data_IF_976557147814
#
_entry.id   IF_976557147814
#
_cell.length_a   1.000
_cell.length_b   1.000
_cell.length_c   1.000
_cell.angle_alpha   90.00
_cell.angle_beta   90.00
_cell.angle_gamma   90.00
#
_symmetry.space_group_name_H-M   'P 1'
#
loop_
_entity.id
_entity.type
_entity.pdbx_description
1 polymer ?
#
# COMPACT_ATOMS: atom_id res chain seq x y z
N UNK A 1 -55.10 -6.70 104.33
CA UNK A 1 -54.06 -7.56 104.05
C UNK A 1 -54.24 -7.23 102.31
N UNK A 2 -52.87 -7.16 101.75
CA UNK A 2 -52.37 -7.77 100.54
C UNK A 2 -53.24 -7.63 99.04
N UNK A 3 -52.92 -7.08 98.07
CA UNK A 3 -51.72 -7.59 97.72
C UNK A 3 -51.26 -6.03 96.34
N UNK A 4 -50.17 -5.71 95.81
CA UNK A 4 -49.65 -5.51 94.92
C UNK A 4 -50.23 -5.65 93.44
N UNK A 5 -50.24 -4.82 92.40
CA UNK A 5 -49.33 -3.89 92.05
C UNK A 5 -48.88 -4.06 90.24
N UNK A 6 -49.15 -2.51 89.81
CA UNK A 6 -48.11 -2.57 88.54
C UNK A 6 -48.33 -3.15 87.29
N UNK A 7 -48.26 -2.22 86.50
CA UNK A 7 -47.21 -1.86 85.51
C UNK A 7 -47.13 -2.88 84.43
N UNK A 8 -47.79 -1.74 83.08
CA UNK A 8 -47.66 -2.04 81.66
C UNK A 8 -46.04 -0.98 81.47
N UNK A 9 -45.14 -2.13 80.80
CA UNK A 9 -43.61 -1.09 79.95
C UNK A 9 -43.61 -2.55 78.59
N UNK A 10 -42.61 -2.21 78.00
CA UNK A 10 -42.75 -2.37 76.58
C UNK A 10 -41.53 -2.96 75.88
N UNK A 11 -41.86 -3.02 74.62
CA UNK A 11 -40.84 -3.19 73.08
C UNK A 11 -40.14 -4.37 72.86
N UNK A 12 -40.17 -4.82 71.63
CA UNK A 12 -38.69 -5.54 70.94
C UNK A 12 -39.35 -4.79 69.84
N UNK A 13 -38.51 -4.17 68.91
CA UNK A 13 -38.70 -3.15 67.42
C UNK A 13 -36.72 -3.50 67.26
N UNK A 14 -36.37 -4.14 68.02
CA UNK A 14 -35.04 -4.05 67.63
C UNK A 14 -33.84 -4.88 66.56
N UNK A 15 -34.60 -6.03 66.33
CA UNK A 15 -33.92 -6.86 65.72
C UNK A 15 -33.78 -6.98 63.96
N UNK A 16 -35.04 -6.19 63.54
CA UNK A 16 -35.02 -6.45 61.82
C UNK A 16 -33.72 -5.25 61.31
N UNK A 17 -32.96 -4.21 61.82
CA UNK A 17 -32.40 -3.32 61.11
C UNK A 17 -31.03 -3.59 61.03
N UNK A 18 -30.07 -4.79 61.38
CA UNK A 18 -28.66 -4.98 61.07
C UNK A 18 -28.66 -5.99 60.08
N UNK A 19 -29.55 -6.45 59.41
CA UNK A 19 -29.31 -7.82 58.16
C UNK A 19 -28.82 -7.05 56.94
N UNK A 20 -29.60 -5.25 56.72
CA UNK A 20 -29.69 -4.57 55.69
C UNK A 20 -28.51 -3.79 55.44
N UNK A 21 -27.41 -3.67 56.35
CA UNK A 21 -26.47 -2.94 56.18
C UNK A 21 -24.83 -3.63 55.69
N UNK A 22 -25.14 -4.92 55.90
CA UNK A 22 -23.98 -6.04 55.20
C UNK A 22 -24.22 -5.84 53.55
N UNK A 23 -24.91 -6.44 53.11
CA UNK A 23 -25.45 -6.81 51.41
C UNK A 23 -24.84 -5.47 51.00
N UNK A 24 -25.07 -4.30 51.49
CA UNK A 24 -23.99 -3.07 50.58
C UNK A 24 -22.88 -2.23 50.80
N UNK A 25 -22.45 -2.98 51.23
CA UNK A 25 -20.68 -2.81 51.49
C UNK A 25 -19.90 -3.84 50.97
N UNK A 26 -20.57 -5.19 50.37
CA UNK A 26 -19.85 -5.91 49.22
C UNK A 26 -20.25 -5.96 47.99
N UNK A 27 -20.86 -5.45 47.72
CA UNK A 27 -21.27 -4.95 46.17
C UNK A 27 -20.91 -3.87 45.97
N UNK A 28 -20.19 -2.54 46.82
CA UNK A 28 -19.76 -1.53 46.31
C UNK A 28 -17.87 -1.77 46.69
N UNK A 29 -17.47 -2.39 47.17
CA UNK A 29 -16.11 -2.95 47.21
C UNK A 29 -15.74 -3.68 45.48
N UNK A 30 -16.60 -4.40 45.30
CA UNK A 30 -16.68 -5.15 43.78
C UNK A 30 -16.49 -4.13 42.19
N UNK A 31 -17.73 -3.07 42.82
CA UNK A 31 -17.59 -2.15 41.51
C UNK A 31 -16.23 -1.15 41.68
N UNK A 32 -16.12 -1.23 43.05
CA UNK A 32 -14.87 -0.03 43.28
C UNK A 32 -13.26 -0.69 42.84
N UNK A 33 -12.89 -1.91 42.77
CA UNK A 33 -12.18 -2.42 42.39
C UNK A 33 -12.00 -2.97 40.51
N UNK A 34 -13.18 -2.84 40.12
CA UNK A 34 -13.43 -3.24 38.71
C UNK A 34 -13.37 -1.67 37.81
N UNK A 35 -13.78 -0.24 38.72
CA UNK A 35 -13.61 1.11 38.60
C UNK A 35 -12.00 1.37 38.58
N UNK A 36 -11.75 1.03 39.67
CA UNK A 36 -10.19 1.30 40.17
C UNK A 36 -9.06 0.76 38.90
N UNK A 37 -9.67 -0.57 38.10
CA UNK A 37 -8.16 -1.06 37.52
C UNK A 37 -8.66 -0.52 36.55
N UNK A 38 -9.63 0.34 35.75
CA UNK A 38 -9.95 1.01 34.72
C UNK A 38 -9.05 2.41 34.75
N UNK A 39 -8.60 2.79 36.15
CA UNK A 39 -7.90 4.12 36.21
C UNK A 39 -6.18 3.85 36.01
N UNK A 40 -5.61 4.21 35.19
CA UNK A 40 -4.48 4.31 34.73
C UNK A 40 -3.56 3.09 33.47
N UNK A 41 -4.25 2.40 32.60
CA UNK A 41 -3.75 2.15 31.48
C UNK A 41 -3.57 3.49 30.34
N UNK A 42 -2.41 3.88 30.46
CA UNK A 42 -1.62 4.39 29.27
C UNK A 42 -1.91 4.89 28.14
N UNK A 43 -2.84 5.26 27.27
CA UNK A 43 -3.19 4.85 25.89
C UNK A 43 -1.62 4.76 25.18
N UNK A 44 -1.61 4.07 24.87
CA UNK A 44 -0.28 3.66 23.95
C UNK A 44 -0.57 3.96 22.39
N UNK A 45 0.15 5.76 22.05
CA UNK A 45 -0.18 5.99 20.82
C UNK A 45 0.89 5.63 19.54
N UNK A 46 0.27 5.10 18.72
CA UNK A 46 1.26 4.89 17.73
C UNK A 46 0.92 5.33 16.12
N UNK A 47 2.13 6.50 16.02
CA UNK A 47 1.83 6.98 14.53
C UNK A 47 2.24 6.41 13.74
N UNK A 48 1.68 6.43 12.63
CA UNK A 48 1.33 6.34 11.00
C UNK A 48 1.16 6.90 9.73
N UNK A 49 2.69 6.92 9.28
CA UNK A 49 2.65 7.93 7.85
C UNK A 49 2.59 7.12 6.66
N UNK A 50 1.41 7.92 6.12
CA UNK A 50 1.07 7.24 4.64
C UNK A 50 1.15 8.05 3.39
N UNK A 51 1.79 7.64 2.31
CA UNK A 51 1.22 8.64 0.90
C UNK A 51 0.24 9.13 0.74
N UNK A 52 -0.49 7.73 0.59
CA UNK A 52 -2.34 7.54 0.40
C UNK A 52 -3.03 8.80 0.46
N UNK A 53 -2.92 9.99 0.29
CA UNK A 53 -3.95 11.13 0.59
C UNK A 53 -4.60 11.15 -0.62
N UNK A 54 -4.71 10.63 -1.81
CA UNK A 54 -5.30 10.82 -2.67
C UNK A 54 -5.51 9.49 -3.25
N UNK A 55 -5.81 8.15 -2.65
CA UNK A 55 -5.49 7.32 -2.65
C UNK A 55 -6.72 6.58 -1.98
N UNK A 56 -7.60 7.18 -2.06
CA UNK A 56 -8.98 6.75 -1.13
C UNK A 56 -9.38 5.11 -1.17
N UNK A 57 -9.66 4.60 -2.27
CA UNK A 57 -9.36 3.12 -1.52
C UNK A 57 -8.98 2.20 -0.87
N UNK A 58 -7.38 2.37 -1.24
CA UNK A 58 -6.27 2.30 -0.22
C UNK A 58 -6.42 2.91 1.39
N UNK A 59 -6.65 4.05 1.10
CA UNK A 59 -7.06 4.97 2.60
C UNK A 59 -7.97 4.26 3.44
N UNK A 60 -9.14 4.21 3.01
CA UNK A 60 -10.25 3.56 3.63
C UNK A 60 -10.26 1.66 3.98
N UNK A 61 -9.72 1.05 2.92
CA UNK A 61 -8.64 -0.48 3.66
C UNK A 61 -7.71 0.04 5.03
N UNK A 62 -7.01 0.77 5.14
CA UNK A 62 -6.41 1.21 6.43
C UNK A 62 -7.04 1.83 7.00
N UNK A 63 -7.80 2.68 7.02
CA UNK A 63 -8.74 3.07 8.27
C UNK A 63 -9.46 2.06 8.37
N UNK A 64 -9.84 1.02 7.72
CA UNK A 64 -10.73 -0.15 8.79
C UNK A 64 -9.78 -1.25 9.01
N UNK A 65 -8.79 -1.58 8.83
CA UNK A 65 -7.70 -2.27 9.49
C UNK A 65 -7.61 -1.26 11.13
N UNK A 66 -7.02 -0.06 10.76
CA UNK A 66 -6.78 0.60 12.16
C UNK A 66 -7.85 0.10 13.20
N UNK A 67 -9.08 0.57 12.95
CA UNK A 67 -10.29 0.42 13.70
C UNK A 67 -10.36 -1.28 14.08
N UNK A 68 -10.35 -2.54 13.23
CA UNK A 68 -10.02 -3.60 13.88
C UNK A 68 -9.13 -3.93 14.84
N UNK A 69 -8.11 -3.54 14.29
CA UNK A 69 -7.05 -3.44 15.17
C UNK A 69 -7.19 -3.14 16.38
N UNK A 70 -7.36 -1.83 16.78
CA UNK A 70 -7.76 -1.19 18.34
C UNK A 70 -8.75 -1.75 18.72
N UNK A 71 -10.00 -1.60 18.15
CA UNK A 71 -10.93 -2.67 18.80
C UNK A 71 -10.47 -3.87 19.60
N UNK A 72 -9.58 -4.97 18.47
CA UNK A 72 -9.27 -6.34 19.19
C UNK A 72 -7.85 -5.75 20.66
N UNK A 73 -7.56 -4.42 20.38
CA UNK A 73 -6.20 -3.87 21.34
C UNK A 73 -6.87 -3.33 22.17
N UNK A 74 -7.76 -2.67 23.10
CA UNK A 74 -7.84 -2.06 23.81
C UNK A 74 -6.84 -1.22 24.53
N UNK A 75 -6.38 0.11 24.67
CA UNK A 75 -5.57 0.63 25.16
C UNK A 75 -4.12 1.16 24.23
N UNK A 76 -4.67 0.88 22.90
CA UNK A 76 -3.91 1.30 21.63
C UNK A 76 -4.62 2.18 20.75
N UNK A 77 -3.83 3.05 20.32
CA UNK A 77 -4.65 4.14 19.34
C UNK A 77 -3.67 3.92 18.17
N UNK A 78 -3.48 3.96 16.43
CA UNK A 78 -2.61 4.43 15.91
C UNK A 78 -3.59 5.70 15.32
N UNK A 79 -2.89 6.95 15.31
CA UNK A 79 -2.72 8.58 14.62
C UNK A 79 -2.09 8.27 12.89
N UNK A 80 -2.75 8.02 12.22
CA UNK A 80 -2.44 8.01 10.85
C UNK A 80 -2.55 9.15 10.78
N UNK A 81 -1.35 9.75 9.70
CA UNK A 81 -0.96 10.71 8.80
C UNK A 81 -0.72 10.69 7.43
N UNK A 82 -1.83 11.23 6.56
CA UNK A 82 -1.49 11.15 5.22
C UNK A 82 -1.28 12.17 4.68
N UNK A 83 -0.20 11.66 3.58
CA UNK A 83 0.65 13.13 2.91
C UNK A 83 0.26 12.78 1.12
N UNK A 84 0.87 13.64 0.61
CA UNK A 84 1.22 13.44 -1.06
C UNK A 84 2.96 12.84 -1.10
N UNK A 85 3.15 11.70 -1.88
CA UNK A 85 4.20 11.11 -1.97
C UNK A 85 5.40 11.87 -2.01
N UNK A 86 5.65 12.66 -2.54
CA UNK A 86 6.87 13.92 -2.43
C UNK A 86 7.47 14.54 -1.28
N UNK A 87 6.04 14.87 -0.26
CA UNK A 87 5.72 15.24 0.64
C UNK A 87 6.28 14.44 2.04
N UNK A 88 5.77 13.26 1.65
CA UNK A 88 6.60 12.30 2.74
C UNK A 88 7.92 11.83 2.80
N UNK A 89 8.07 11.70 1.74
CA UNK A 89 9.73 11.49 2.04
C UNK A 89 10.67 12.62 1.92
N UNK A 90 9.91 14.01 1.61
CA UNK A 90 10.58 15.08 2.16
C UNK A 90 10.57 14.87 3.71
N UNK A 91 9.39 14.37 4.81
CA UNK A 91 9.18 14.59 5.61
C UNK A 91 10.21 13.37 6.44
N UNK A 92 10.25 12.36 6.03
CA UNK A 92 10.70 10.98 6.58
C UNK A 92 12.26 11.00 6.17
N UNK A 93 12.78 11.75 5.14
CA UNK A 93 14.40 12.21 5.22
C UNK A 93 14.83 13.07 6.06
N UNK A 94 13.99 13.98 7.07
CA UNK A 94 14.71 15.11 7.71
C UNK A 94 14.19 14.38 9.20
N UNK A 95 12.97 13.46 8.98
CA UNK A 95 12.35 13.14 10.59
C UNK A 95 13.18 11.84 10.91
N UNK A 96 13.75 10.71 9.75
CA UNK A 96 14.31 9.84 10.62
C UNK A 96 15.92 10.29 11.19
N UNK A 97 16.25 11.01 10.93
CA UNK A 97 17.86 11.78 10.67
C UNK A 97 18.12 12.51 12.64
N UNK A 98 16.79 13.22 12.57
CA UNK A 98 16.59 13.97 13.54
C UNK A 98 15.70 12.52 14.97
N UNK A 99 15.48 11.92 14.88
CA UNK A 99 15.03 10.90 15.56
C UNK A 99 13.99 11.22 15.89
N UNK A 100 13.28 11.38 14.79
CA UNK A 100 11.56 12.45 14.95
C UNK A 100 10.79 11.47 13.92
N UNK A 101 10.91 10.26 13.35
CA UNK A 101 10.03 9.76 12.57
C UNK A 101 8.80 8.99 12.88
N UNK A 102 8.10 8.57 12.57
CA UNK A 102 6.76 7.78 13.14
C UNK A 102 7.03 6.56 13.32
N UNK A 103 6.12 5.86 13.94
CA UNK A 103 6.45 4.04 14.84
C UNK A 103 6.11 3.49 13.38
N UNK A 104 5.43 3.62 12.26
CA UNK A 104 4.68 3.02 10.95
C UNK A 104 5.34 3.99 10.35
N UNK A 105 6.14 3.71 9.29
CA UNK A 105 5.39 4.64 7.46
C UNK A 105 5.61 3.75 6.59
N UNK A 106 4.83 4.61 5.53
CA UNK A 106 5.52 3.55 3.44
C UNK A 106 6.88 4.00 3.80
N UNK A 107 7.77 3.30 2.99
CA UNK A 107 8.80 2.90 2.34
C UNK A 107 8.34 2.31 1.33
N UNK A 108 9.42 2.63 0.17
CA UNK A 108 9.63 1.33 -0.81
C UNK A 108 11.21 1.01 -0.43
N UNK A 109 11.23 -0.32 -1.30
CA UNK A 109 12.57 -1.08 -1.44
C UNK A 109 13.63 -0.74 -1.38
N UNK A 110 13.68 0.77 -2.75
CA UNK A 110 14.55 1.19 -3.33
C UNK A 110 15.40 2.22 -2.32
N UNK A 111 14.55 2.47 -1.29
CA UNK A 111 15.24 3.72 -0.15
C UNK A 111 16.46 3.39 0.69
N UNK A 112 17.24 2.66 0.14
CA UNK A 112 18.35 1.97 0.78
C UNK A 112 19.53 2.64 1.98
N UNK A 113 18.98 4.30 2.01
CA UNK A 113 19.45 4.46 2.96
C UNK A 113 19.00 4.56 4.04
N UNK A 114 17.59 3.47 4.46
CA UNK A 114 17.05 3.39 5.72
C UNK A 114 17.77 2.32 6.50
N UNK A 115 17.54 1.48 5.95
CA UNK A 115 18.49 -0.11 6.38
C UNK A 115 19.70 -0.39 6.46
N UNK A 116 20.34 1.26 5.57
CA UNK A 116 22.22 1.03 5.81
C UNK A 116 22.45 2.08 6.93
N UNK A 117 21.73 2.72 7.10
CA UNK A 117 21.68 3.78 8.07
C UNK A 117 21.24 3.14 9.48
N UNK A 118 20.27 2.08 9.69
CA UNK A 118 20.08 1.75 11.00
C UNK A 118 18.70 2.23 11.56
N UNK A 119 17.76 2.93 10.85
CA UNK A 119 17.10 3.45 11.15
C UNK A 119 15.42 2.88 10.90
N UNK A 120 15.44 1.57 10.64
CA UNK A 120 14.09 0.47 10.66
C UNK A 120 14.52 -0.55 11.58
N UNK A 121 13.71 -1.43 12.06
CA UNK A 121 13.46 -2.46 12.75
C UNK A 121 13.73 -3.68 12.30
N UNK A 122 14.77 -4.54 12.15
CA UNK A 122 14.97 -6.36 12.29
C UNK A 122 13.27 -6.91 11.99
N UNK A 123 12.75 -6.93 11.49
CA UNK A 123 11.48 -7.88 11.03
C UNK A 123 11.69 -9.68 11.23
N UNK A 124 13.00 -9.96 11.46
CA UNK A 124 13.01 -11.62 11.39
C UNK A 124 11.98 -12.22 12.44
N UNK A 125 11.73 -11.60 13.48
CA UNK A 125 10.67 -12.18 14.52
C UNK A 125 9.48 -12.35 13.96
N UNK A 126 8.54 -11.54 12.95
CA UNK A 126 7.32 -11.43 12.24
C UNK A 126 6.98 -13.01 11.96
N UNK A 127 5.68 -14.02 11.66
CA UNK A 127 5.28 -14.54 10.93
C UNK A 127 4.91 -14.17 9.26
N UNK A 128 6.26 -14.84 8.72
CA UNK A 128 5.76 -14.66 7.26
C UNK A 128 5.16 -15.68 6.29
N UNK A 129 4.30 -16.48 7.07
CA UNK A 129 3.87 -17.30 6.47
C UNK A 129 2.52 -16.72 5.44
N UNK A 130 1.90 -15.97 5.57
CA UNK A 130 1.46 -15.16 4.85
C UNK A 130 1.75 -13.89 3.81
N UNK A 131 3.35 -13.68 3.76
CA UNK A 131 4.04 -12.92 2.52
C UNK A 131 4.56 -14.47 1.32
N UNK A 132 4.78 -13.29 0.49
CA UNK A 132 5.49 -14.34 -0.48
C UNK A 132 6.90 -13.88 -0.72
N UNK A 133 7.61 -15.39 -0.91
CA UNK A 133 9.24 -15.19 -0.63
C UNK A 133 9.81 -14.16 -1.58
N UNK A 134 9.60 -13.87 -2.62
CA UNK A 134 10.03 -12.96 -3.33
C UNK A 134 9.84 -11.57 -2.90
N UNK A 135 8.54 -10.78 -2.31
CA UNK A 135 8.07 -9.95 -1.63
C UNK A 135 9.42 -9.69 -0.59
N UNK A 136 9.42 -10.90 0.61
CA UNK A 136 10.33 -10.43 1.44
C UNK A 136 11.40 -10.64 1.44
N UNK A 137 11.59 -11.15 0.60
CA UNK A 137 13.33 -10.79 -0.03
C UNK A 137 13.56 -9.37 -0.89
N UNK A 138 12.52 -8.73 -1.63
CA UNK A 138 12.56 -7.35 -1.76
C UNK A 138 12.77 -6.35 -0.61
N UNK A 139 12.45 -6.90 0.54
CA UNK A 139 12.70 -5.97 2.32
C UNK A 139 13.48 -6.77 2.74
N UNK A 140 14.77 -7.31 2.17
CA UNK A 140 15.66 -8.32 2.81
C UNK A 140 16.56 -7.25 2.67
N UNK A 141 17.65 -7.36 3.47
CA UNK A 141 19.18 -6.47 3.43
C UNK A 141 20.03 -7.09 4.28
N UNK A 142 21.31 -8.32 3.89
CA UNK A 142 21.98 -8.57 4.91
C UNK A 142 21.35 -9.41 5.62
N UNK A 143 20.43 -10.28 4.74
CA UNK A 143 19.71 -11.60 5.62
C UNK A 143 18.48 -11.56 6.63
N UNK A 144 18.27 -10.21 6.87
CA UNK A 144 16.87 -9.99 7.27
C UNK A 144 16.02 -8.69 7.12
N UNK A 145 15.09 -9.18 7.01
CA UNK A 145 13.68 -8.28 6.32
C UNK A 145 13.66 -7.15 7.50
N UNK A 146 13.63 -6.10 6.85
CA UNK A 146 13.06 -4.25 7.43
C UNK A 146 11.63 -4.23 6.98
N UNK A 147 11.16 -4.58 6.15
CA UNK A 147 9.96 -4.09 5.87
C UNK A 147 8.59 -4.63 5.75
N UNK A 148 7.64 -4.69 5.53
CA UNK A 148 6.32 -5.94 5.44
C UNK A 148 5.97 -5.39 4.04
N UNK A 149 5.90 -6.46 3.23
CA UNK A 149 5.08 -5.40 1.82
C UNK A 149 3.34 -6.06 1.99
N UNK A 150 3.60 -4.69 0.99
CA UNK A 150 1.68 -4.85 1.89
C UNK A 150 1.13 -4.83 0.14
N UNK A 151 1.96 -4.47 -0.58
CA UNK A 151 1.15 -4.22 -2.44
C UNK A 151 2.79 -4.54 -3.03
N UNK A 152 2.40 -5.04 -4.04
CA UNK A 152 2.98 -5.50 -5.67
C UNK A 152 2.57 -4.74 -6.77
N UNK A 153 3.44 -4.71 -7.36
CA UNK A 153 2.89 -3.66 -8.79
C UNK A 153 3.75 -4.81 -9.39
N UNK A 154 2.94 -5.02 -11.06
CA UNK A 154 3.66 -5.47 -12.33
C UNK A 154 3.02 -4.50 -13.72
N UNK A 155 3.58 -4.48 -14.42
CA UNK A 155 3.98 -3.86 -15.65
C UNK A 155 2.76 -4.73 -17.00
N UNK A 156 1.28 -4.39 -16.85
CA UNK A 156 1.01 -5.58 -17.93
C UNK A 156 0.67 -4.86 -19.27
N UNK A 157 0.26 -5.48 -20.56
CA UNK A 157 -0.22 -5.10 -21.61
C UNK A 157 -1.59 -5.40 -21.28
N UNK A 158 -2.58 -4.36 -21.14
CA UNK A 158 -4.15 -4.50 -22.31
C UNK A 158 -4.26 -4.74 -23.40
N UNK A 159 -5.49 -5.35 -23.90
CA UNK A 159 -5.53 -5.36 -25.48
C UNK A 159 -7.15 -5.46 -25.74
N UNK A 160 -7.89 -4.86 -26.34
CA UNK A 160 -9.25 -5.23 -26.69
C UNK A 160 -8.97 -6.11 -28.29
N UNK A 161 -9.94 -7.17 -27.59
CA UNK A 161 -10.00 -8.41 -28.22
C UNK A 161 -10.89 -7.95 -29.88
N UNK A 162 -11.72 -7.22 -29.72
CA UNK A 162 -12.05 -6.82 -30.89
C UNK A 162 -11.29 -6.19 -32.20
N UNK A 163 -10.21 -5.11 -31.29
CA UNK A 163 -9.58 -4.10 -32.30
C UNK A 163 -8.64 -5.26 -32.90
N UNK A 164 -8.01 -6.09 -32.05
CA UNK A 164 -6.99 -6.87 -32.73
C UNK A 164 -7.46 -7.81 -33.94
N UNK A 165 -8.74 -8.70 -33.41
CA UNK A 165 -9.45 -9.01 -34.79
C UNK A 165 -9.95 -8.30 -36.17
N UNK A 166 -10.35 -6.45 -35.66
CA UNK A 166 -10.62 -6.45 -36.47
C UNK A 166 -8.93 -5.60 -37.52
N UNK A 167 -8.10 -5.42 -37.02
CA UNK A 167 -6.54 -5.99 -37.30
C UNK A 167 -6.29 -6.34 -37.91
N UNK A 168 -6.93 -7.79 -38.15
CA UNK A 168 -6.41 -9.07 -38.45
C UNK A 168 -5.44 -9.68 -38.05
N UNK A 169 -5.02 -9.20 -36.23
CA UNK A 169 -3.64 -9.79 -35.58
C UNK A 169 -4.22 -10.99 -34.59
N UNK A 170 -3.48 -12.17 -34.92
CA UNK A 170 -3.70 -13.26 -33.80
C UNK A 170 -2.90 -13.51 -32.91
N UNK A 171 -3.00 -13.60 -31.75
CA UNK A 171 -2.05 -13.72 -30.61
C UNK A 171 -1.82 -14.93 -30.74
N UNK A 172 -0.33 -15.07 -30.62
CA UNK A 172 0.62 -17.29 -30.13
C UNK A 172 -0.66 -17.76 -29.32
N UNK A 173 -0.67 -18.40 -28.43
CA UNK A 173 -1.00 -19.46 -27.40
C UNK A 173 -0.38 -18.58 -25.93
N UNK A 174 1.18 -18.25 -26.11
CA UNK A 174 2.23 -17.96 -25.57
C UNK A 174 2.21 -16.05 -24.84
N UNK A 175 0.47 -15.83 -26.11
CA UNK A 175 0.64 -13.96 -25.63
C UNK A 175 1.71 -13.15 -25.94
N UNK A 176 2.77 -13.91 -27.05
CA UNK A 176 4.38 -13.08 -27.24
C UNK A 176 4.39 -12.73 -28.78
N UNK A 177 4.65 -11.22 -29.01
CA UNK A 177 4.61 -11.32 -30.61
C UNK A 177 6.26 -10.76 -30.44
N UNK A 178 6.45 -11.16 -31.59
CA UNK A 178 8.10 -10.75 -31.78
C UNK A 178 7.85 -9.53 -32.01
N UNK A 179 9.41 -8.63 -32.35
CA UNK A 179 9.53 -7.28 -32.96
C UNK A 179 8.83 -6.94 -34.40
N UNK A 180 9.05 -7.92 -34.95
CA UNK A 180 8.46 -7.70 -36.30
C UNK A 180 6.87 -8.01 -36.66
N UNK A 181 6.26 -8.46 -35.95
CA UNK A 181 4.96 -8.89 -35.67
C UNK A 181 4.08 -7.75 -35.31
N UNK A 182 4.76 -7.06 -33.87
CA UNK A 182 4.25 -5.83 -32.85
C UNK A 182 4.54 -4.71 -33.96
N UNK A 183 5.57 -4.51 -34.85
CA UNK A 183 5.49 -3.59 -35.84
C UNK A 183 4.28 -3.68 -37.03
N UNK A 184 4.24 -4.90 -37.38
CA UNK A 184 3.43 -4.98 -38.27
C UNK A 184 1.78 -4.42 -37.42
N UNK A 185 1.31 -5.44 -36.20
CA UNK A 185 -0.06 -5.03 -35.86
C UNK A 185 0.02 -3.09 -35.70
N UNK A 186 1.03 -2.37 -35.87
CA UNK A 186 1.31 -1.26 -35.32
C UNK A 186 0.50 -0.57 -36.26
N UNK A 187 1.17 -0.82 -37.84
CA UNK A 187 1.12 -0.37 -39.34
C UNK A 187 -0.31 -0.52 -39.48
N UNK A 188 -1.17 -1.70 -39.04
CA UNK A 188 -2.07 -2.18 -39.27
C UNK A 188 -3.41 -1.49 -38.74
N UNK A 189 -3.21 -1.47 -37.69
CA UNK A 189 -4.19 -0.20 -36.70
C UNK A 189 -4.01 0.77 -37.17
N UNK A 190 -2.52 1.83 -37.22
CA UNK A 190 -3.08 2.87 -37.69
C UNK A 190 -3.21 3.01 -39.53
N UNK A 191 -3.12 1.99 -39.82
CA UNK A 191 -3.88 2.13 -41.45
C UNK A 191 -5.63 2.03 -41.23
N UNK A 192 -6.41 1.68 -40.01
CA UNK A 192 -7.81 1.85 -39.69
C UNK A 192 -8.02 2.94 -39.02
N UNK A 193 -6.95 3.43 -38.61
CA UNK A 193 -7.19 4.84 -37.84
C UNK A 193 -7.43 4.76 -35.96
N UNK A 194 -6.67 3.45 -35.69
CA UNK A 194 -6.48 2.99 -34.71
C UNK A 194 -5.50 3.07 -33.63
N UNK A 195 -5.60 4.44 -32.57
CA UNK A 195 -3.99 4.32 -32.00
C UNK A 195 -3.70 2.99 -31.25
N UNK A 196 -2.41 2.50 -31.90
CA UNK A 196 -2.25 1.11 -31.22
C UNK A 196 -1.74 1.36 -29.38
N UNK A 197 -1.42 1.83 -29.28
CA UNK A 197 -1.20 2.26 -27.49
C UNK A 197 -1.97 3.23 -27.12
N UNK A 198 -2.59 2.98 -25.84
CA UNK A 198 -2.89 4.00 -24.87
C UNK A 198 -2.37 4.74 -23.96
N UNK A 199 -1.30 5.65 -23.85
CA UNK A 199 -0.40 6.16 -22.80
C UNK A 199 -0.95 7.35 -23.31
N UNK A 200 -1.06 7.84 -21.69
CA UNK A 200 -0.27 9.59 -21.86
C UNK A 200 0.50 9.97 -20.43
N UNK A 201 0.70 10.79 -20.51
CA UNK A 201 2.45 11.53 -19.85
C UNK A 201 2.24 12.83 -18.82
N UNK A 202 1.17 13.24 -19.12
CA UNK A 202 0.64 14.64 -18.80
C UNK A 202 1.17 15.52 -17.46
N UNK A 203 0.54 14.39 -16.63
CA UNK A 203 0.48 14.58 -15.11
C UNK A 203 1.73 13.55 -14.40
N UNK A 204 1.87 12.53 -14.88
CA UNK A 204 2.90 11.35 -14.18
C UNK A 204 3.77 10.92 -15.49
N UNK A 205 5.28 11.03 -15.48
CA UNK A 205 5.95 10.44 -16.78
C UNK A 205 6.61 9.28 -16.78
N UNK A 206 6.12 7.95 -15.89
CA UNK A 206 6.47 6.87 -15.82
C UNK A 206 5.82 5.91 -16.54
N UNK A 207 4.41 5.90 -17.19
CA UNK A 207 4.16 5.07 -17.66
C UNK A 207 4.14 5.58 -19.53
N UNK A 208 5.11 6.58 -19.51
CA UNK A 208 6.07 6.53 -21.17
C UNK A 208 6.74 5.45 -20.89
N UNK A 209 7.70 5.53 -19.70
CA UNK A 209 8.75 4.71 -19.41
C UNK A 209 8.55 2.71 -19.69
N UNK A 210 7.36 2.55 -19.50
CA UNK A 210 7.34 1.23 -19.62
C UNK A 210 7.77 0.69 -20.69
N UNK A 211 7.45 0.59 -21.65
CA UNK A 211 7.87 -0.10 -23.34
C UNK A 211 9.17 0.00 -23.15
N UNK A 212 9.80 1.18 -23.06
CA UNK A 212 11.27 1.20 -22.63
C UNK A 212 12.21 0.04 -22.08
N UNK A 213 11.48 0.11 -20.74
CA UNK A 213 12.19 -0.66 -19.91
C UNK A 213 11.61 -2.35 -19.63
N UNK A 214 10.69 -2.99 -20.46
CA UNK A 214 9.87 -4.43 -20.65
C UNK A 214 11.02 -4.53 -21.74
N UNK A 215 10.75 -3.64 -23.09
CA UNK A 215 11.52 -4.13 -24.47
C UNK A 215 13.40 -4.37 -23.98
N UNK A 216 13.75 -3.79 -23.18
CA UNK A 216 15.19 -3.55 -22.48
C UNK A 216 15.75 -4.89 -22.01
N UNK A 217 14.56 -5.51 -20.79
CA UNK A 217 14.54 -6.33 -20.09
C UNK A 217 13.91 -7.65 -20.59
N UNK A 218 13.59 -7.75 -21.28
CA UNK A 218 13.27 -8.81 -22.93
C UNK A 218 14.67 -9.07 -23.67
N UNK A 219 14.94 -8.10 -23.72
CA UNK A 219 16.53 -7.91 -24.73
C UNK A 219 17.61 -7.86 -24.13
N UNK A 220 18.15 -7.65 -23.10
CA UNK A 220 18.86 -7.98 -21.99
C UNK A 220 18.85 -8.97 -21.53
N UNK A 221 18.06 -9.41 -21.11
CA UNK A 221 17.61 -10.00 -19.92
C UNK A 221 17.81 -9.96 -18.61
N UNK A 222 17.63 -10.69 -17.39
CA UNK A 222 17.75 -9.80 -15.94
C UNK A 222 19.07 -9.17 -15.44
N UNK A 223 19.93 -10.19 -15.81
CA UNK A 223 21.26 -9.95 -15.23
C UNK A 223 22.61 -8.27 -15.88
N UNK A 224 21.87 -8.53 -17.24
CA UNK A 224 22.27 -7.12 -18.09
C UNK A 224 21.50 -6.11 -17.80
N UNK A 225 20.29 -6.20 -17.94
CA UNK A 225 19.29 -5.10 -17.30
C UNK A 225 19.60 -4.34 -16.07
N UNK A 226 19.53 -5.52 -14.86
CA UNK A 226 20.28 -4.92 -13.62
C UNK A 226 21.46 -3.65 -13.66
N UNK A 227 22.52 -4.65 -14.70
CA UNK A 227 23.61 -4.03 -14.98
C UNK A 227 23.49 -2.38 -15.04
N UNK A 228 23.09 -2.80 -16.48
CA UNK A 228 22.30 -1.52 -17.26
C UNK A 228 21.92 -0.06 -16.01
N UNK A 229 21.02 -0.46 -15.30
CA UNK A 229 20.31 0.28 -14.22
C UNK A 229 21.19 0.15 -13.36
N UNK A 230 22.20 0.08 -13.02
CA UNK A 230 23.15 0.20 -11.61
C UNK A 230 24.09 1.04 -12.55
N UNK A 231 24.37 1.44 -13.39
CA UNK A 231 25.36 1.92 -14.47
C UNK A 231 26.21 1.07 -14.18
N UNK A 232 26.62 -0.17 -14.77
CA UNK A 232 27.74 -1.22 -14.59
C UNK A 232 27.42 -1.58 -15.76
N UNK A 233 26.43 -1.04 -17.00
CA UNK A 233 26.52 -1.17 -17.96
C UNK A 233 26.72 0.07 -19.16
N UNK A 234 27.25 0.24 -19.86
CA UNK A 234 26.65 1.46 -20.90
C UNK A 234 25.44 1.35 -21.63
N UNK A 235 25.30 2.57 -21.87
CA UNK A 235 23.79 3.11 -22.03
C UNK A 235 24.06 2.70 -24.18
N UNK A 236 25.46 2.87 -24.36
CA UNK A 236 25.52 3.13 -25.69
C UNK A 236 26.21 1.46 -26.42
N UNK A 237 25.50 0.36 -25.57
CA UNK A 237 25.34 -1.25 -25.96
C UNK A 237 25.04 -1.10 -27.00
N UNK A 238 25.07 -2.03 -28.23
CA UNK A 238 24.26 -2.31 -29.28
C UNK A 238 22.91 -2.71 -29.10
N UNK A 239 22.54 -3.46 -28.29
CA UNK A 239 21.53 -4.16 -27.68
C UNK A 239 20.18 -3.03 -27.64
N UNK A 240 20.79 -2.28 -26.50
CA UNK A 240 20.66 -0.74 -25.98
C UNK A 240 20.19 0.30 -26.99
N UNK A 241 20.60 0.38 -27.97
CA UNK A 241 20.78 1.35 -29.22
C UNK A 241 19.90 0.51 -29.88
N UNK A 242 19.85 -0.53 -30.12
CA UNK A 242 18.98 -0.99 -30.95
C UNK A 242 17.51 -1.41 -30.59
N UNK A 243 17.48 -1.46 -29.41
CA UNK A 243 15.96 -1.57 -28.43
C UNK A 243 15.61 0.04 -28.40
N UNK A 244 16.45 0.57 -28.48
CA UNK A 244 15.67 2.50 -28.81
C UNK A 244 15.53 3.12 -29.76
N UNK A 245 16.30 2.12 -30.77
CA UNK A 245 15.72 2.53 -32.05
C UNK A 245 14.50 2.02 -32.85
N UNK A 246 14.22 0.80 -32.41
CA UNK A 246 13.03 0.28 -32.88
C UNK A 246 11.98 0.89 -32.25
N UNK A 247 12.38 1.28 -30.87
CA UNK A 247 10.71 1.55 -29.71
C UNK A 247 10.50 3.51 -30.87
N UNK A 248 11.69 4.00 -31.07
CA UNK A 248 11.43 4.81 -32.24
C UNK A 248 10.94 4.75 -33.60
N UNK A 249 11.18 3.89 -33.64
CA UNK A 249 10.80 3.09 -35.31
C UNK A 249 9.07 3.38 -35.02
N UNK A 250 8.74 2.68 -34.37
CA UNK A 250 7.25 2.16 -34.27
C UNK A 250 6.39 3.48 -33.34
N UNK A 251 6.91 4.91 -32.52
CA UNK A 251 6.81 5.84 -31.86
C UNK A 251 6.68 6.71 -33.63
N UNK A 252 7.56 6.46 -34.46
CA UNK A 252 6.98 7.11 -36.01
C UNK A 252 6.71 6.58 -36.72
N UNK A 253 5.75 5.11 -36.60
CA UNK A 253 4.75 4.57 -37.33
C UNK A 253 3.47 4.96 -36.60
N UNK A 254 3.35 5.52 -35.67
CA UNK A 254 2.09 6.16 -35.02
C UNK A 254 1.47 5.44 -33.51
N UNK A 255 2.66 4.68 -33.32
CA UNK A 255 2.03 3.94 -31.97
C UNK A 255 1.60 4.52 -30.74
N UNK A 256 1.67 5.82 -30.17
CA UNK A 256 1.24 6.86 -29.35
C UNK A 256 -0.05 7.93 -30.08
N UNK A 257 -0.81 7.86 -29.25
CA UNK A 257 -1.59 9.00 -29.43
C UNK A 257 -0.87 10.66 -29.53
N UNK A 258 -1.23 11.14 -30.18
CA UNK A 258 -0.85 12.69 -30.89
C UNK A 258 -0.66 13.76 -29.55
N UNK A 259 -1.57 13.43 -28.39
CA UNK A 259 -1.88 14.26 -27.03
C UNK A 259 -1.21 13.52 -26.27
N UNK A 260 -0.17 11.82 -26.74
CA UNK A 260 0.75 11.59 -25.49
C UNK A 260 1.18 12.49 -24.55
N UNK A 261 1.81 13.38 -24.92
CA UNK A 261 2.82 14.62 -24.21
C UNK A 261 1.45 15.21 -22.65
N UNK A 262 0.14 15.47 -23.34
CA UNK A 262 -0.68 16.31 -22.45
C UNK A 262 -1.75 15.12 -21.96
N UNK A 263 -2.28 14.36 -22.21
CA UNK A 263 -3.07 13.38 -21.84
C UNK A 263 -2.68 12.44 -20.30
N UNK A 264 -3.25 12.61 -19.57
CA UNK A 264 -3.72 12.59 -18.03
C UNK A 264 -3.10 10.97 -18.23
N UNK A 265 -3.17 10.34 -17.10
CA UNK A 265 -3.32 8.61 -16.82
C UNK A 265 -4.22 8.29 -16.51
N UNK A 266 -5.74 8.93 -15.71
CA UNK A 266 -6.78 8.50 -16.06
C UNK A 266 -7.17 9.09 -17.40
N UNK A 267 -7.30 9.62 -18.15
CA UNK A 267 -7.81 9.96 -19.18
C UNK A 267 -7.32 9.04 -20.49
N UNK A 268 -6.09 8.45 -19.87
CA UNK A 268 -5.69 6.93 -21.23
C UNK A 268 -6.66 6.22 -20.82
N UNK A 269 -6.66 5.57 -19.60
CA UNK A 269 -7.82 4.51 -19.25
C UNK A 269 -8.89 4.82 -20.17
N UNK A 270 -9.61 6.06 -19.76
CA UNK A 270 -10.60 5.68 -20.63
C UNK A 270 -10.92 6.10 -21.91
N UNK A 271 -9.21 6.93 -22.48
CA UNK A 271 -9.41 6.55 -24.16
C UNK A 271 -9.63 4.71 -24.36
N UNK A 272 -8.53 4.29 -23.80
CA UNK A 272 -8.74 2.89 -24.07
C UNK A 272 -9.39 2.07 -24.43
N UNK A 273 -10.69 2.57 -23.15
CA UNK A 273 -11.98 1.65 -23.01
C UNK A 273 -13.03 2.83 -24.30
N UNK A 274 -13.02 3.92 -24.54
CA UNK A 274 -14.00 4.53 -24.69
C UNK A 274 -13.99 4.42 -26.32
N UNK A 275 -13.17 5.26 -27.45
CA UNK A 275 -12.58 4.93 -28.84
C UNK A 275 -11.01 5.22 -29.06
N UNK A 276 -10.30 4.62 -29.05
CA UNK A 276 -8.68 4.61 -29.59
C UNK A 276 -8.59 5.39 -30.93
N UNK A 277 -9.31 5.98 -31.38
CA UNK A 277 -9.46 6.90 -32.76
C UNK A 277 -7.92 7.67 -33.14
N UNK A 278 -7.08 7.80 -33.87
CA UNK A 278 -6.50 8.90 -33.75
C UNK A 278 -6.80 10.32 -34.61
#
# INVERSE_FOLDING_TARGET
MTDCGRRQAPAKREELMTVRRLATAVFGLTLAAFAAQQAGAQTKEITFWSHWAAEMPKKQFVEKAIAEFEAANPGVKIKPTWYEKTALYAGLKTALRAGQAPDVFYAEPDQAEYYENGFLLDLSGLNWSAVEPWAKEAWTYKGKPYGLPLEAWTVEVYYNKKMMDDVGVKLPASMQLDPAAFADMVKKAKAKGITPMAVGVGDRPFPGAHLVHEALLKRLGVDDYTKLLAGKMAWNDARVVDTLKWIRSLTDAGLLPTTFTTLKLAEAHIYFHTNPTS
#
